data_IF_633085072867
#
_entry.id   IF_633085072867
#
_cell.length_a   1.000
_cell.length_b   1.000
_cell.length_c   1.000
_cell.angle_alpha   90.00
_cell.angle_beta   90.00
_cell.angle_gamma   90.00
#
_symmetry.space_group_name_H-M   'P 1'
#
loop_
_entity.id
_entity.type
_entity.pdbx_description
1 polymer ?
#
# COMPACT_ATOMS: atom_id res chain seq x y z
N UNK A 1 9.23 15.66 -12.72
CA UNK A 1 10.29 14.35 -12.29
C UNK A 1 9.96 13.23 -12.30
N UNK A 2 9.93 12.25 -13.07
CA UNK A 2 10.18 11.08 -13.21
C UNK A 2 10.33 10.23 -12.06
N UNK A 3 10.32 9.97 -10.87
CA UNK A 3 11.06 9.58 -9.62
C UNK A 3 10.76 7.76 -9.90
N UNK A 4 11.57 6.65 -9.64
CA UNK A 4 11.29 5.36 -9.58
C UNK A 4 12.53 5.33 -8.14
N UNK A 5 11.90 4.61 -7.12
CA UNK A 5 12.38 4.85 -6.05
C UNK A 5 11.89 3.98 -5.14
N UNK A 6 13.22 2.78 -4.54
CA UNK A 6 12.50 1.44 -3.74
C UNK A 6 13.25 1.74 -2.28
N UNK A 7 12.70 1.56 -1.78
CA UNK A 7 13.75 1.00 -0.42
C UNK A 7 12.74 -0.21 0.36
N UNK A 8 14.15 -0.90 1.23
CA UNK A 8 13.53 -1.75 1.91
C UNK A 8 14.19 -1.82 3.46
N UNK A 9 13.78 -2.59 3.97
CA UNK A 9 14.22 -2.74 5.83
C UNK A 9 15.20 -0.98 5.99
N UNK A 10 14.46 -0.31 6.53
CA UNK A 10 14.71 0.40 7.14
C UNK A 10 13.87 0.61 8.24
N UNK A 11 14.92 1.28 9.48
CA UNK A 11 14.10 1.70 10.83
C UNK A 11 14.80 2.84 11.53
N UNK A 12 14.07 3.50 12.11
CA UNK A 12 14.02 4.83 12.22
C UNK A 12 12.99 5.54 12.65
N UNK A 13 13.12 7.01 13.13
CA UNK A 13 11.76 7.64 13.43
C UNK A 13 10.74 8.32 12.24
N UNK A 14 11.20 9.45 11.56
CA UNK A 14 10.65 9.66 10.24
C UNK A 14 10.08 9.20 9.31
N UNK A 15 10.65 8.62 8.24
CA UNK A 15 10.16 8.12 7.52
C UNK A 15 11.21 7.21 6.43
N UNK A 16 10.33 6.42 5.48
CA UNK A 16 11.17 5.50 4.95
C UNK A 16 11.33 6.48 3.34
N UNK A 17 10.65 7.14 3.33
CA UNK A 17 10.49 8.49 2.20
C UNK A 17 9.83 9.45 2.15
N UNK A 18 10.41 10.61 2.50
CA UNK A 18 10.39 11.85 2.88
C UNK A 18 10.45 12.95 1.19
N UNK A 19 9.44 13.65 0.87
CA UNK A 19 9.28 14.80 0.08
C UNK A 19 9.08 15.84 0.28
N UNK A 20 8.72 17.05 0.09
CA UNK A 20 8.06 17.81 1.01
C UNK A 20 8.37 19.06 -0.11
N UNK A 21 7.36 19.74 -1.01
CA UNK A 21 7.53 20.98 -1.27
C UNK A 21 7.39 20.71 -3.23
N UNK A 22 6.83 21.97 -3.90
CA UNK A 22 7.25 21.48 -5.13
C UNK A 22 6.48 21.03 -6.14
N UNK A 23 6.10 20.58 -7.33
CA UNK A 23 5.44 19.97 -8.76
C UNK A 23 5.73 18.16 -8.39
N UNK A 24 4.81 18.08 -6.98
CA UNK A 24 4.66 16.35 -6.84
C UNK A 24 4.48 15.45 -7.66
N UNK A 25 4.91 14.42 -8.36
CA UNK A 25 5.02 13.18 -9.03
C UNK A 25 5.18 12.36 -8.76
N UNK A 26 4.58 11.44 -8.53
CA UNK A 26 5.31 9.78 -8.29
C UNK A 26 4.13 8.81 -9.41
N UNK A 27 5.94 8.77 -10.37
CA UNK A 27 5.21 7.47 -11.39
C UNK A 27 4.91 5.95 -11.00
N UNK A 28 5.90 5.95 -9.78
CA UNK A 28 6.30 4.45 -9.46
C UNK A 28 6.97 4.47 -8.08
N UNK A 29 6.24 3.85 -7.16
CA UNK A 29 7.19 3.66 -5.73
C UNK A 29 7.09 2.05 -5.25
N UNK A 30 7.90 2.06 -4.17
CA UNK A 30 7.58 0.56 -3.42
C UNK A 30 8.33 0.88 -2.34
N UNK A 31 7.69 0.44 -1.19
CA UNK A 31 8.28 0.56 0.31
C UNK A 31 7.71 -0.78 0.75
N UNK A 32 8.85 -1.34 1.47
CA UNK A 32 8.58 -2.81 1.93
C UNK A 32 9.26 -3.18 3.33
N UNK A 33 9.43 -3.83 4.37
CA UNK A 33 9.61 -4.25 5.60
C UNK A 33 10.19 -2.91 6.31
N UNK A 34 9.19 -1.83 6.45
CA UNK A 34 10.06 -0.77 7.14
C UNK A 34 9.24 -0.79 8.42
N UNK A 35 10.39 -0.47 9.83
CA UNK A 35 9.75 -0.49 11.20
C UNK A 35 9.79 0.92 12.25
N UNK A 36 9.57 1.61 11.04
CA UNK A 36 9.79 3.58 11.26
C UNK A 36 8.74 3.86 12.41
N UNK A 37 8.85 4.83 13.24
CA UNK A 37 8.39 5.11 14.54
C UNK A 37 6.27 6.10 13.69
N UNK A 38 7.19 6.71 13.08
CA UNK A 38 5.96 7.98 11.76
C UNK A 38 6.24 7.46 10.65
N UNK A 39 5.22 7.53 9.83
CA UNK A 39 5.53 7.50 8.07
C UNK A 39 6.42 6.14 7.77
N UNK A 40 6.10 5.23 8.26
CA UNK A 40 7.05 3.87 7.66
C UNK A 40 6.86 3.78 6.22
N UNK A 41 6.19 3.66 5.36
CA UNK A 41 5.79 3.82 4.00
C UNK A 41 6.63 5.15 3.59
N UNK A 42 6.06 5.95 3.62
CA UNK A 42 6.34 7.43 2.94
C UNK A 42 5.66 8.29 3.57
N UNK A 43 6.39 9.84 3.74
CA UNK A 43 5.28 11.30 3.53
C UNK A 43 5.96 11.75 2.36
N UNK A 44 4.78 12.38 1.84
CA UNK A 44 5.04 13.15 0.97
C UNK A 44 4.14 14.17 0.71
N UNK A 45 4.57 15.59 0.70
CA UNK A 45 4.05 16.85 1.21
C UNK A 45 3.82 17.86 0.59
N UNK A 46 2.99 19.06 1.15
CA UNK A 46 3.51 20.45 0.35
C UNK A 46 3.45 20.09 -1.18
N UNK A 47 2.83 19.91 -1.96
CA UNK A 47 2.66 20.04 -3.41
C UNK A 47 2.25 21.66 -4.12
N UNK A 48 3.00 21.70 -5.06
CA UNK A 48 2.28 23.45 -5.58
C UNK A 48 0.95 23.32 -6.20
N UNK A 49 0.35 22.48 -6.49
CA UNK A 49 -0.51 21.72 -6.92
C UNK A 49 -1.79 20.89 -6.65
N UNK A 50 -1.96 20.18 -7.59
CA UNK A 50 -2.35 18.55 -7.57
C UNK A 50 -1.22 17.91 -7.24
N UNK A 51 -0.92 17.05 -6.18
CA UNK A 51 0.22 15.81 -6.30
C UNK A 51 -0.47 14.74 -6.62
N UNK A 52 0.27 14.02 -7.43
CA UNK A 52 -0.26 12.84 -8.14
C UNK A 52 0.80 11.64 -7.67
N UNK A 53 -0.20 10.85 -7.53
CA UNK A 53 0.76 9.48 -6.81
C UNK A 53 -0.05 7.94 -8.00
N UNK A 54 1.26 7.60 -8.35
CA UNK A 54 0.55 6.18 -9.15
C UNK A 54 1.29 5.11 -8.95
N UNK A 55 0.94 3.72 -9.19
CA UNK A 55 1.47 2.79 -9.09
C UNK A 55 2.49 2.94 -8.03
N UNK A 56 1.68 3.02 -6.64
CA UNK A 56 2.50 2.92 -5.58
C UNK A 56 2.27 1.72 -4.77
N UNK A 57 2.71 1.15 -4.13
CA UNK A 57 2.72 -0.06 -3.36
C UNK A 57 3.53 0.17 -1.84
N UNK A 58 2.82 -0.04 -0.82
CA UNK A 58 3.04 0.25 0.94
C UNK A 58 2.96 -0.67 0.98
N UNK A 59 3.73 -1.82 1.49
CA UNK A 59 3.39 -2.86 2.72
C UNK A 59 4.51 -3.85 3.32
N UNK A 60 3.86 -4.32 4.16
CA UNK A 60 4.36 -4.92 5.79
C UNK A 60 4.78 -3.80 6.05
N UNK A 61 4.94 -2.83 6.23
CA UNK A 61 5.18 -1.63 7.32
C UNK A 61 4.15 -1.24 8.77
N UNK A 62 5.75 -1.32 9.45
CA UNK A 62 4.65 -1.31 10.67
C UNK A 62 4.73 0.65 11.19
N UNK A 63 4.23 1.12 12.22
CA UNK A 63 4.78 2.30 12.47
C UNK A 63 3.46 2.40 14.36
N UNK A 64 4.33 2.98 14.53
CA UNK A 64 3.94 3.69 16.32
C UNK A 64 3.03 4.62 16.65
N UNK A 65 3.84 5.38 15.72
CA UNK A 65 3.30 7.32 15.89
C UNK A 65 2.75 7.43 14.70
N UNK A 66 1.84 8.57 15.01
CA UNK A 66 1.15 9.13 13.66
C UNK A 66 0.60 8.13 12.68
N UNK A 67 1.02 8.08 11.58
CA UNK A 67 0.77 6.89 10.57
C UNK A 67 1.52 6.04 9.83
N UNK A 68 1.41 5.28 9.03
CA UNK A 68 2.53 4.42 8.07
C UNK A 68 3.03 5.58 7.23
N UNK A 69 1.50 5.61 6.55
CA UNK A 69 1.56 6.57 5.18
C UNK A 69 0.90 7.97 5.55
N UNK A 70 2.04 9.00 5.14
CA UNK A 70 1.40 10.50 5.23
C UNK A 70 1.25 11.43 3.95
N UNK A 71 0.34 11.64 3.52
CA UNK A 71 -0.06 12.48 2.63
C UNK A 71 -1.66 13.61 2.87
N UNK A 72 -0.89 14.35 3.65
CA UNK A 72 -2.18 15.38 4.31
C UNK A 72 -1.84 16.68 4.38
N UNK A 73 -0.94 17.33 3.72
CA UNK A 73 -0.73 18.75 3.36
C UNK A 73 -0.66 19.10 1.89
N UNK A 74 -1.97 19.59 1.22
CA UNK A 74 -1.93 19.51 0.06
C UNK A 74 -3.83 18.69 -0.78
N UNK A 75 -3.41 19.04 -1.74
CA UNK A 75 -4.40 18.23 -2.85
C UNK A 75 -3.70 16.85 -3.57
N UNK A 76 -4.40 15.37 -3.39
CA UNK A 76 -3.14 14.52 -3.78
C UNK A 76 -4.46 13.66 -4.65
N UNK A 77 -4.05 12.86 -6.05
CA UNK A 77 -5.06 12.49 -6.84
C UNK A 77 -3.86 11.10 -6.55
N UNK A 78 -4.24 10.37 -6.01
CA UNK A 78 -3.89 8.77 -5.44
C UNK A 78 -4.52 7.83 -6.19
N UNK A 79 -3.57 6.87 -7.91
CA UNK A 79 -4.16 5.91 -8.24
C UNK A 79 -3.40 4.67 -8.82
N UNK A 80 -4.31 3.97 -8.71
CA UNK A 80 -3.61 2.13 -9.38
C UNK A 80 -2.82 2.16 -7.92
N UNK A 81 -2.77 1.87 -6.71
CA UNK A 81 -1.60 2.10 -5.55
C UNK A 81 -2.37 0.99 -4.71
N UNK A 82 -1.45 0.67 -3.73
CA UNK A 82 -1.44 -0.75 -3.21
C UNK A 82 -1.24 -0.56 -2.06
N UNK A 83 -1.70 -1.14 -0.90
CA UNK A 83 -1.64 -0.69 0.56
C UNK A 83 -1.81 -1.94 1.32
N UNK A 84 -0.26 -2.88 1.50
CA UNK A 84 -0.42 -4.40 1.80
C UNK A 84 -0.21 -4.37 3.38
N UNK A 85 -1.18 -4.91 3.95
CA UNK A 85 -0.37 -5.45 5.33
C UNK A 85 0.43 -4.39 6.17
N UNK A 86 0.05 -3.46 6.28
CA UNK A 86 0.62 -2.48 7.24
C UNK A 86 -0.30 -2.12 8.43
N UNK A 87 0.64 -2.25 9.61
CA UNK A 87 0.47 -1.89 10.82
C UNK A 87 0.60 -0.66 11.19
N UNK A 88 -0.54 -0.01 12.21
CA UNK A 88 -0.32 1.00 12.64
C UNK A 88 -0.99 0.22 14.65
N UNK A 89 0.12 0.84 15.11
CA UNK A 89 0.08 0.21 16.89
C UNK A 89 -0.06 0.96 17.56
N UNK A 90 -0.35 2.45 17.24
CA UNK A 90 -0.16 3.17 18.22
C UNK A 90 -1.91 3.30 18.41
N UNK A 91 -2.35 4.31 19.56
CA UNK A 91 -3.85 4.70 20.28
C UNK A 91 -4.62 5.53 19.02
N UNK A 92 -4.03 6.54 18.51
CA UNK A 92 -4.78 8.14 18.24
C UNK A 92 -5.11 8.24 17.20
N UNK A 93 -4.40 7.52 15.63
CA UNK A 93 -4.39 7.94 14.87
C UNK A 93 -4.65 6.57 13.60
N UNK A 94 -4.16 6.95 12.51
CA UNK A 94 -4.73 5.71 11.52
C UNK A 94 -3.11 4.98 10.79
N UNK A 95 -3.92 3.92 9.79
CA UNK A 95 -2.80 3.59 8.56
C UNK A 95 -2.04 4.79 7.84
N UNK A 96 -3.04 4.96 7.01
CA UNK A 96 -3.13 6.44 6.46
C UNK A 96 -3.45 7.74 6.63
N UNK A 97 -2.39 8.53 7.65
CA UNK A 97 -2.78 10.04 7.13
C UNK A 97 -2.89 10.84 5.99
N UNK A 98 -4.19 11.21 5.66
CA UNK A 98 -4.58 11.88 4.57
C UNK A 98 -5.40 13.46 4.84
N UNK A 99 -5.70 14.15 3.94
CA UNK A 99 -7.12 15.02 3.95
C UNK A 99 -8.39 14.78 2.89
N UNK A 100 -9.43 15.53 3.46
CA UNK A 100 -10.55 15.56 3.09
C UNK A 100 -9.97 16.14 1.07
N UNK A 101 -9.20 16.53 0.94
CA UNK A 101 -8.44 16.96 -0.29
C UNK A 101 -8.31 15.88 -1.18
N UNK A 102 -7.80 14.66 -0.10
CA UNK A 102 -6.98 13.44 -0.95
C UNK A 102 -8.11 12.71 -1.50
N UNK A 103 -8.34 12.27 -3.13
CA UNK A 103 -8.70 11.25 -3.86
C UNK A 103 -7.94 9.85 -4.04
N UNK A 104 -7.94 8.87 -3.57
CA UNK A 104 -7.92 7.23 -4.31
C UNK A 104 -9.01 6.70 -4.92
N UNK A 105 -8.42 6.14 -6.35
CA UNK A 105 -9.13 5.71 -7.52
C UNK A 105 -8.16 4.33 -7.55
N UNK A 106 -9.17 3.40 -8.35
CA UNK A 106 -8.71 2.49 -8.53
C UNK A 106 -7.58 1.65 -7.40
N UNK A 107 -7.30 1.77 -6.30
CA UNK A 107 -6.33 1.55 -5.22
C UNK A 107 -7.28 0.11 -4.61
N UNK A 108 -6.14 -0.57 -4.49
CA UNK A 108 -6.47 -1.67 -2.97
C UNK A 108 -5.52 -1.49 -1.53
N UNK A 109 -6.65 -2.06 -0.44
CA UNK A 109 -6.46 -1.73 1.28
C UNK A 109 -6.36 -3.15 1.35
N UNK A 110 -5.63 -4.11 1.65
CA UNK A 110 -5.60 -5.60 1.99
C UNK A 110 -4.72 -5.79 3.22
N UNK A 111 -5.56 -6.62 4.22
CA UNK A 111 -4.96 -7.09 5.13
C UNK A 111 -4.13 -5.65 6.38
N UNK A 112 -4.73 -4.47 5.95
CA UNK A 112 -3.85 -3.51 6.74
C UNK A 112 -4.47 -3.89 8.57
N UNK A 113 -3.44 -3.64 9.64
CA UNK A 113 -4.42 -3.54 10.63
C UNK A 113 -3.90 -2.16 11.45
N UNK A 114 -5.15 -1.76 12.59
CA UNK A 114 -4.59 -0.84 13.48
C UNK A 114 -6.34 -0.14 13.82
N UNK A 115 -6.07 0.99 14.42
CA UNK A 115 -7.60 1.64 15.35
C UNK A 115 -8.38 1.80 13.92
N UNK A 116 -8.09 3.15 13.05
CA UNK A 116 -8.30 3.39 12.02
C UNK A 116 -7.78 3.35 10.38
N UNK A 117 -8.47 2.57 8.89
CA UNK A 117 -7.29 3.03 8.44
C UNK A 117 -6.82 4.29 7.60
N UNK A 118 -7.91 5.08 7.21
CA UNK A 118 -7.47 6.39 6.81
C UNK A 118 -7.97 7.91 8.00
N UNK A 119 -7.26 8.73 8.16
CA UNK A 119 -7.06 9.86 9.13
C UNK A 119 -6.62 11.09 8.26
N UNK A 120 -7.48 12.27 8.82
CA UNK A 120 -9.16 12.50 8.43
C UNK A 120 -9.67 11.50 7.34
N UNK A 121 -11.30 11.86 7.24
CA UNK A 121 -11.57 10.99 5.87
C UNK A 121 -11.48 11.63 4.78
N UNK A 122 -10.88 10.72 3.67
CA UNK A 122 -10.50 11.22 2.27
C UNK A 122 -11.52 11.69 1.66
N UNK A 123 -11.26 12.59 0.48
CA UNK A 123 -12.50 13.23 -0.42
C UNK A 123 -13.37 12.78 -0.89
N UNK A 124 -12.68 11.42 -1.87
CA UNK A 124 -13.55 10.52 -2.44
C UNK A 124 -12.57 8.88 -2.73
N UNK A 125 -13.17 7.98 -2.65
CA UNK A 125 -12.79 6.27 -2.42
C UNK A 125 -13.34 6.09 -3.99
N UNK A 126 -12.93 5.85 -4.87
CA UNK A 126 -13.41 5.56 -5.74
C UNK A 126 -13.25 4.08 -6.47
N UNK A 127 -13.76 3.01 -6.85
CA UNK A 127 -13.04 2.24 -7.51
C UNK A 127 -11.94 1.10 -7.13
N UNK A 128 -12.31 0.98 -5.48
CA UNK A 128 -10.97 0.51 -4.32
C UNK A 128 -11.31 -0.90 -3.89
N UNK A 129 -10.60 -1.65 -3.91
CA UNK A 129 -10.98 -2.73 -3.29
C UNK A 129 -10.33 -3.17 -1.92
N UNK A 130 -11.41 -3.30 -1.42
CA UNK A 130 -11.13 -3.77 0.10
C UNK A 130 -11.15 -5.09 0.75
N UNK A 131 -9.97 -5.53 1.50
CA UNK A 131 -10.06 -7.09 1.91
C UNK A 131 -9.10 -7.62 3.16
N UNK A 132 -9.77 -8.58 4.09
CA UNK A 132 -9.44 -8.61 5.01
C UNK A 132 -8.71 -7.95 5.95
N UNK A 133 -8.50 -6.62 6.19
CA UNK A 133 -8.78 -5.23 6.98
C UNK A 133 -8.88 -5.57 8.02
N UNK A 134 -8.02 -5.50 9.60
CA UNK A 134 -8.38 -5.76 10.70
C UNK A 134 -8.07 -3.97 11.54
N UNK A 135 -9.20 -3.26 11.10
CA UNK A 135 -9.50 -1.93 11.23
C UNK A 135 -10.82 -2.28 12.39
N UNK A 136 -10.24 -1.23 13.22
CA UNK A 136 -11.98 -0.85 14.38
C UNK A 136 -12.58 0.13 13.70
N UNK A 137 -12.12 0.72 13.07
CA UNK A 137 -13.27 1.28 11.72
C UNK A 137 -12.10 1.77 10.46
N UNK A 138 -12.71 2.08 9.50
CA UNK A 138 -12.14 2.55 7.96
C UNK A 138 -12.05 4.01 8.11
N UNK A 139 -12.57 4.58 8.62
CA UNK A 139 -12.44 6.60 8.67
C UNK A 139 -12.56 7.21 10.21
N UNK A 140 -11.63 7.68 10.74
CA UNK A 140 -11.65 7.92 12.25
C UNK A 140 -12.68 9.20 12.39
N UNK A 141 -13.69 9.27 13.63
CA UNK A 141 -14.70 9.76 13.69
C UNK A 141 -15.99 9.84 12.41
N UNK A 142 -15.76 8.75 11.61
CA UNK A 142 -16.87 8.76 10.58
C UNK A 142 -17.56 6.97 11.02
N UNK A 143 -18.99 7.06 11.15
CA UNK A 143 -18.96 5.03 11.09
C UNK A 143 -18.87 4.33 10.21
N UNK A 144 -18.90 4.72 9.29
CA UNK A 144 -18.66 4.79 7.32
C UNK A 144 -17.78 3.40 7.22
N UNK A 145 -18.60 2.54 6.80
CA UNK A 145 -17.91 1.49 5.52
C UNK A 145 -17.52 1.13 4.56
N UNK A 146 -16.51 1.70 4.07
CA UNK A 146 -16.23 0.98 2.19
C UNK A 146 -16.85 -0.14 1.63
N UNK A 147 -18.03 -0.24 1.49
CA UNK A 147 -18.15 -1.35 0.53
C UNK A 147 -17.01 -1.71 -0.47
N UNK A 148 -16.57 -2.79 -0.71
CA UNK A 148 -15.70 -3.33 -1.80
C UNK A 148 -16.48 -2.90 -3.34
N UNK A 149 -16.22 -2.13 -4.10
CA UNK A 149 -16.87 -1.76 -5.32
C UNK A 149 -16.68 -2.07 -6.51
N UNK A 150 -15.74 -3.14 -6.64
CA UNK A 150 -14.42 -3.27 -7.74
C UNK A 150 -13.98 -4.73 -8.07
N UNK A 151 -14.02 -5.37 -8.97
CA UNK A 151 -13.08 -6.39 -9.00
C UNK A 151 -11.15 -6.28 -8.49
N UNK A 152 -10.58 -6.41 -8.00
CA UNK A 152 -9.63 -5.99 -7.92
C UNK A 152 -8.37 -5.73 -9.16
N UNK A 153 -7.95 -4.71 -9.11
CA UNK A 153 -7.20 -4.62 -10.29
C UNK A 153 -6.57 -5.60 -10.87
N UNK A 154 -6.60 -6.32 -11.87
CA UNK A 154 -5.89 -7.48 -12.49
C UNK A 154 -4.69 -7.49 -12.72
N UNK A 155 -3.92 -5.98 -13.17
CA UNK A 155 -2.59 -5.58 -13.42
C UNK A 155 -2.07 -5.96 -12.79
N UNK A 156 -1.70 -6.73 -12.24
CA UNK A 156 -0.57 -7.60 -11.30
C UNK A 156 0.73 -7.19 -11.35
N UNK A 157 1.19 -6.67 -12.44
CA UNK A 157 2.38 -6.12 -13.07
C UNK A 157 3.21 -5.22 -11.88
N UNK A 158 2.68 -4.43 -11.51
CA UNK A 158 2.78 -3.39 -10.08
C UNK A 158 3.00 -4.26 -8.98
N UNK A 159 2.28 -5.09 -8.71
CA UNK A 159 2.62 -6.20 -7.81
C UNK A 159 3.90 -7.16 -7.60
N UNK A 160 4.79 -7.23 -9.25
CA UNK A 160 5.97 -8.18 -9.33
C UNK A 160 7.13 -7.43 -8.39
N UNK A 161 7.23 -8.16 -7.30
CA UNK A 161 8.25 -8.14 -6.14
C UNK A 161 9.74 -8.68 -7.51
N UNK A 162 9.36 -8.92 -8.52
CA UNK A 162 10.24 -9.05 -9.42
C UNK A 162 11.88 -8.50 -9.17
N UNK A 163 11.53 -7.31 -9.33
CA UNK A 163 12.77 -6.33 -9.22
C UNK A 163 12.98 -6.14 -7.20
N UNK A 164 12.35 -6.78 -6.42
CA UNK A 164 12.81 -7.01 -4.72
C UNK A 164 13.60 -7.96 -4.59
N UNK A 165 15.14 -7.58 -4.58
CA UNK A 165 16.16 -8.54 -3.22
C UNK A 165 15.75 -8.07 -2.19
N UNK A 166 15.07 -8.89 -1.35
CA UNK A 166 15.35 -9.41 0.19
C UNK A 166 16.36 -9.65 0.43
N UNK A 167 16.74 -8.01 0.88
CA UNK A 167 18.51 -8.48 1.97
C UNK A 167 18.15 -8.26 3.40
N UNK A 168 18.09 -9.35 3.59
CA UNK A 168 19.16 -9.81 5.01
C UNK A 168 19.88 -11.15 5.27
N UNK A 169 21.10 -11.26 5.38
CA UNK A 169 22.52 -12.44 5.37
C UNK A 169 22.50 -12.36 6.72
N UNK A 170 22.82 -13.91 7.21
CA UNK A 170 23.48 -14.15 8.59
C UNK A 170 23.00 -14.30 9.75
N UNK A 171 21.72 -13.62 10.41
CA UNK A 171 21.87 -13.88 12.06
C UNK A 171 20.86 -14.59 12.60
N UNK A 172 20.06 -15.61 12.02
CA UNK A 172 18.70 -16.44 12.67
C UNK A 172 19.21 -17.74 12.14
N UNK A 173 20.03 -18.66 12.64
CA UNK A 173 20.48 -19.84 12.94
C UNK A 173 20.14 -20.38 14.19
N UNK A 174 19.06 -21.32 13.67
CA UNK A 174 18.17 -22.38 14.65
C UNK A 174 17.20 -21.46 15.17
N UNK A 175 15.49 -22.05 15.00
CA UNK A 175 14.86 -22.16 15.35
C UNK A 175 13.12 -21.38 15.30
N UNK A 176 12.90 -20.69 14.08
CA UNK A 176 11.61 -20.09 13.58
C UNK A 176 11.38 -20.59 12.11
N UNK A 177 12.46 -20.99 11.30
CA UNK A 177 12.15 -20.99 10.05
C UNK A 177 11.19 -22.51 9.09
N UNK A 178 10.49 -22.88 10.32
CA UNK A 178 9.86 -24.17 10.08
C UNK A 178 8.03 -23.72 9.16
N UNK A 179 7.91 -22.65 9.34
CA UNK A 179 6.17 -22.20 9.65
C UNK A 179 5.60 -21.55 8.33
N UNK A 180 6.53 -20.46 7.60
CA UNK A 180 6.32 -19.79 6.82
C UNK A 180 7.01 -19.24 5.20
N UNK A 181 8.27 -19.30 5.07
CA UNK A 181 9.28 -19.28 4.33
C UNK A 181 9.74 -20.35 3.72
N UNK A 182 8.95 -20.65 2.51
CA UNK A 182 9.17 -21.33 1.42
C UNK A 182 7.69 -21.13 0.21
N UNK A 183 6.89 -20.18 -0.11
CA UNK A 183 7.06 -20.11 -1.08
C UNK A 183 6.78 -18.41 -1.63
N UNK A 184 8.21 -18.20 -2.41
CA UNK A 184 8.16 -17.36 -3.49
C UNK A 184 6.26 -17.29 -3.86
N UNK A 185 5.86 -16.45 -4.14
CA UNK A 185 4.30 -16.75 -5.20
C UNK A 185 4.33 -17.06 -6.29
N UNK A 186 4.78 -18.84 -6.30
CA UNK A 186 4.80 -19.30 -7.50
C UNK A 186 3.81 -19.12 -8.34
N UNK A 187 4.02 -18.97 -9.78
CA UNK A 187 3.16 -18.38 -11.20
C UNK A 187 2.32 -19.40 -10.98
N UNK A 188 2.22 -19.98 -9.79
CA UNK A 188 1.16 -21.56 -9.56
C UNK A 188 0.06 -20.82 -9.02
N UNK A 189 0.78 -20.33 -7.44
CA UNK A 189 -0.06 -19.72 -6.74
C UNK A 189 -0.95 -18.74 -7.09
N UNK A 190 -0.44 -17.91 -8.12
CA UNK A 190 -1.28 -16.60 -8.78
C UNK A 190 -2.41 -17.10 -9.75
N UNK A 191 -1.94 -18.09 -10.51
CA UNK A 191 -2.78 -18.89 -11.36
C UNK A 191 -3.81 -19.45 -10.05
N UNK A 192 -3.76 -20.37 -9.41
CA UNK A 192 -5.14 -21.02 -8.56
C UNK A 192 -5.62 -20.04 -7.90
N UNK A 193 -4.80 -18.60 -7.70
CA UNK A 193 -6.14 -17.41 -6.94
C UNK A 193 -6.70 -16.76 -8.26
N UNK A 194 -6.07 -16.72 -9.67
CA UNK A 194 -7.09 -16.63 -10.64
C UNK A 194 -7.45 -16.91 -11.28
N UNK A 195 -7.91 -18.56 -10.57
CA UNK A 195 -8.53 -19.62 -10.95
C UNK A 195 -9.66 -19.67 -9.94
N UNK A 196 -9.49 -19.85 -8.98
CA UNK A 196 -10.53 -19.75 -8.07
C UNK A 196 -11.46 -18.35 -7.50
N UNK A 197 -11.27 -17.45 -7.91
CA UNK A 197 -11.11 -15.92 -7.35
C UNK A 197 -12.77 -15.43 -9.25
N UNK A 198 -11.92 -16.19 -10.06
CA UNK A 198 -12.30 -15.08 -11.43
C UNK A 198 -13.09 -16.70 -11.78
N UNK A 199 -13.04 -17.86 -11.88
CA UNK A 199 -13.14 -19.19 -12.65
C UNK A 199 -12.69 -19.29 -14.14
N UNK A 200 -11.40 -18.34 -14.43
CA UNK A 200 -11.41 -18.01 -15.69
C UNK A 200 -9.74 -18.48 -15.56
N UNK A 201 -9.32 -19.15 -16.71
CA UNK A 201 -7.83 -19.33 -16.92
C UNK A 201 -6.74 -18.35 -17.05
N UNK A 202 -5.62 -18.22 -16.78
CA UNK A 202 -4.94 -17.67 -16.08
C UNK A 202 -4.32 -16.53 -17.29
N UNK A 203 -4.05 -17.42 -18.97
CA UNK A 203 -3.65 -17.02 -19.90
C UNK A 203 -5.09 -16.07 -20.49
N UNK A 204 -6.35 -16.50 -19.81
CA UNK A 204 -6.89 -14.84 -20.66
C UNK A 204 -7.47 -13.95 -20.19
N UNK A 205 -7.06 -13.98 -18.33
CA UNK A 205 -7.24 -12.86 -17.89
C UNK A 205 -6.00 -11.80 -17.65
N UNK A 206 -4.67 -12.51 -18.79
CA UNK A 206 -3.48 -12.01 -19.56
C UNK A 206 -3.60 -11.99 -20.97
N UNK A 207 -4.82 -11.70 -20.99
CA UNK A 207 -5.15 -11.32 -22.44
C UNK A 207 -5.74 -10.22 -22.66
N UNK A 208 -6.84 -10.03 -22.02
CA UNK A 208 -7.77 -9.02 -21.56
C UNK A 208 -7.10 -8.13 -21.28
N UNK A 209 -6.08 -7.91 -20.94
CA UNK A 209 -5.00 -6.82 -20.38
C UNK A 209 -4.33 -6.26 -22.17
N UNK A 210 -4.36 -7.16 -22.93
CA UNK A 210 -3.96 -6.76 -24.24
C UNK A 210 -4.29 -6.01 -25.01
N UNK A 211 -6.18 -6.15 -25.03
CA UNK A 211 -7.21 -5.80 -25.64
C UNK A 211 -7.67 -4.40 -25.39
N UNK A 212 -6.63 -3.60 -25.26
CA UNK A 212 -6.71 -2.00 -24.51
C UNK A 212 -6.12 -1.24 -25.24
#
# INVERSE_FOLDING_TARGET
>A
MHLKVQFHNACGHSSSFGHCYGDIQVSNMNTSYHEITSYAAYSIDFPTGTGIINFTTASNTSSTEIAGIYNSEGEYSITKSNYLNNEYTGSDFAIIWCTSSTKYSSCSFIGNKGIYLFFPEPKSVYSCFFNNNNVIRAINNYPDTFDSVEQLDSFISHYSTYYCIAAKTEENKVDSYKKYQKEKLKLKNIKIIVKKVYKTPFVRAVTLSVLK
#
